data_IF_787962109339
#
_entry.id   IF_787962109339
#
_cell.length_a   1.000
_cell.length_b   1.000
_cell.length_c   1.000
_cell.angle_alpha   90.00
_cell.angle_beta   90.00
_cell.angle_gamma   90.00
#
_symmetry.space_group_name_H-M   'P 1'
#
loop_
_entity.id
_entity.type
_entity.pdbx_description
1 polymer ?
#
# COMPACT_ATOMS: atom_id res chain seq x y z
N UNK A 1 1.71 8.63 -0.47
CA UNK A 1 3.28 8.38 -1.37
C UNK A 1 3.90 7.29 -2.60
N UNK A 2 4.82 6.95 -2.61
CA UNK A 2 4.96 6.10 -4.09
C UNK A 2 4.95 4.78 -3.51
N UNK A 3 5.00 3.58 -4.19
CA UNK A 3 4.81 2.22 -3.66
C UNK A 3 5.65 1.59 -3.81
N UNK A 4 6.82 2.12 -3.56
CA UNK A 4 8.55 2.23 -3.29
C UNK A 4 8.95 2.02 -1.99
N UNK A 5 9.80 0.95 -1.72
CA UNK A 5 10.52 1.15 -0.17
C UNK A 5 10.56 2.22 0.44
N UNK A 6 11.45 3.55 -0.06
CA UNK A 6 11.54 4.24 0.46
C UNK A 6 10.19 4.96 0.83
N UNK A 7 9.21 4.84 -0.30
CA UNK A 7 8.07 5.46 0.01
C UNK A 7 7.43 4.95 1.37
N UNK A 8 7.62 3.29 1.97
CA UNK A 8 6.95 3.19 2.40
C UNK A 8 7.71 3.11 3.43
N UNK A 9 8.94 3.63 4.35
CA UNK A 9 9.74 3.37 5.03
C UNK A 9 9.14 4.97 5.68
N UNK A 10 9.42 6.19 4.53
CA UNK A 10 8.67 7.56 5.09
C UNK A 10 7.49 7.41 5.68
N UNK A 11 6.59 6.76 4.77
CA UNK A 11 5.31 6.22 5.23
C UNK A 11 4.99 6.02 7.11
N UNK A 12 5.68 4.94 7.29
CA UNK A 12 6.38 4.53 8.65
C UNK A 12 6.72 5.25 9.56
N UNK A 13 7.67 6.36 9.12
CA UNK A 13 8.24 7.49 10.00
C UNK A 13 7.10 8.58 10.04
N UNK A 14 6.24 8.66 8.87
CA UNK A 14 5.02 10.32 9.36
C UNK A 14 4.44 9.06 9.95
N UNK A 15 3.80 7.67 10.18
CA UNK A 15 3.21 6.98 11.17
C UNK A 15 3.21 7.43 12.60
N UNK A 16 4.84 7.07 13.21
CA UNK A 16 5.14 7.27 14.21
C UNK A 16 5.59 8.27 14.56
N UNK A 17 5.36 9.41 14.29
CA UNK A 17 5.92 10.60 14.31
C UNK A 17 4.59 11.15 14.63
N UNK A 18 3.30 10.85 14.90
CA UNK A 18 1.95 11.37 14.27
C UNK A 18 1.15 10.34 15.68
N UNK A 19 2.36 9.35 16.02
CA UNK A 19 1.57 8.52 17.53
C UNK A 19 1.56 9.28 18.66
N UNK A 20 0.58 9.65 19.15
CA UNK A 20 0.29 9.93 20.26
C UNK A 20 -0.83 11.97 20.02
N UNK A 21 -0.85 12.04 18.39
CA UNK A 21 -2.10 12.77 17.97
C UNK A 21 -2.99 11.67 18.19
N UNK A 22 -4.44 12.76 18.57
CA UNK A 22 -5.83 12.06 18.28
C UNK A 22 -6.26 12.20 16.61
N UNK A 23 -5.44 11.30 15.55
CA UNK A 23 -5.72 11.45 14.53
C UNK A 23 -5.53 10.00 13.81
N UNK A 24 -6.54 9.56 12.95
CA UNK A 24 -6.49 8.29 12.40
C UNK A 24 -5.54 8.71 11.08
N UNK A 25 -4.31 8.24 10.82
CA UNK A 25 -2.96 7.97 10.01
C UNK A 25 -4.08 6.44 9.08
N UNK A 26 -4.26 7.00 8.02
CA UNK A 26 -4.38 5.68 6.75
C UNK A 26 -3.73 5.61 5.35
N UNK A 27 -3.49 4.51 5.14
CA UNK A 27 -2.65 4.18 3.63
C UNK A 27 -3.83 4.64 2.29
N UNK A 28 -3.18 4.74 1.09
CA UNK A 28 -3.76 4.51 -0.11
C UNK A 28 -3.29 2.72 -0.01
N UNK A 29 -4.66 1.92 -0.57
CA UNK A 29 -4.45 0.47 -0.83
C UNK A 29 -3.52 0.47 -2.07
N UNK A 30 -3.09 -0.52 -2.08
CA UNK A 30 -1.90 -0.81 -2.71
C UNK A 30 -2.42 -2.59 -3.54
N UNK A 31 -2.75 -2.28 -4.63
CA UNK A 31 -2.92 -3.80 -5.81
C UNK A 31 -3.11 -3.08 -6.71
N UNK A 32 -3.81 -4.13 -7.41
CA UNK A 32 -4.10 -4.36 -9.07
C UNK A 32 -5.17 -3.17 -9.45
N UNK A 33 -4.32 -2.41 -10.91
CA UNK A 33 -4.78 -1.31 -11.03
C UNK A 33 -6.56 -1.63 -11.55
N UNK A 34 -7.64 -1.02 -11.67
CA UNK A 34 -8.77 -1.10 -11.79
C UNK A 34 -8.74 -0.84 -13.39
N UNK A 35 -9.54 -2.26 -14.19
CA UNK A 35 -9.30 -2.23 -15.41
C UNK A 35 -8.24 -2.28 -16.14
N UNK A 36 -7.16 -2.73 -15.40
CA UNK A 36 -5.69 -3.65 -15.94
C UNK A 36 -6.27 -5.20 -16.53
N UNK A 37 -5.62 -5.87 -17.54
CA UNK A 37 -5.75 -7.32 -17.70
C UNK A 37 -5.20 -7.81 -17.13
N UNK A 38 -5.04 -8.89 -16.17
CA UNK A 38 -4.44 -9.74 -15.47
C UNK A 38 -3.11 -10.39 -16.18
N UNK A 39 -3.13 -10.05 -17.51
CA UNK A 39 -1.91 -10.42 -18.37
C UNK A 39 -1.10 -9.28 -18.55
N UNK A 40 -0.90 -7.91 -17.82
CA UNK A 40 0.04 -7.36 -18.61
C UNK A 40 0.46 -6.32 -16.53
N UNK A 41 -0.20 -7.37 -15.79
CA UNK A 41 0.56 -6.90 -14.42
C UNK A 41 2.11 -8.19 -14.33
N UNK A 42 3.05 -7.50 -13.82
CA UNK A 42 4.07 -8.06 -13.50
C UNK A 42 3.71 -9.47 -12.30
N UNK A 43 4.41 -10.12 -11.72
CA UNK A 43 4.02 -11.26 -10.58
C UNK A 43 4.49 -10.21 -9.35
N UNK A 44 5.35 -9.69 -9.36
CA UNK A 44 5.42 -8.69 -8.03
C UNK A 44 3.81 -7.73 -7.69
N UNK A 45 3.32 -7.21 -8.47
CA UNK A 45 2.00 -6.85 -8.72
C UNK A 45 0.79 -7.63 -8.17
N UNK A 46 0.69 -8.89 -8.49
CA UNK A 46 0.03 -9.80 -8.07
C UNK A 46 0.28 -10.31 -6.91
N UNK A 47 1.54 -10.51 -7.21
CA UNK A 47 1.87 -11.11 -5.12
C UNK A 47 1.95 -10.09 -4.12
N UNK A 48 1.62 -8.84 -4.05
CA UNK A 48 1.26 -7.74 -3.13
C UNK A 48 0.39 -7.53 -3.21
N UNK A 49 -0.87 -7.56 -4.61
CA UNK A 49 -2.61 -7.54 -4.08
C UNK A 49 -3.09 -8.68 -3.40
N UNK A 50 -2.77 -10.50 -3.87
CA UNK A 50 -3.28 -11.30 -2.98
C UNK A 50 -2.17 -11.28 -1.12
N UNK A 51 -1.66 -10.77 -1.12
CA UNK A 51 -0.62 -10.32 0.02
C UNK A 51 -1.86 -9.06 0.92
N UNK A 52 -2.12 -8.30 0.29
CA UNK A 52 -2.68 -7.42 1.01
C UNK A 52 -3.98 -7.18 0.78
N UNK A 53 -4.77 -8.67 0.47
CA UNK A 53 -6.43 -8.97 0.37
C UNK A 53 -6.96 -9.58 1.91
N UNK A 54 -7.68 -8.11 2.24
CA UNK A 54 -8.40 -8.13 3.04
C UNK A 54 -9.42 -9.38 3.24
N UNK A 55 -10.01 -9.82 4.00
CA UNK A 55 -11.08 -10.65 3.88
C UNK A 55 -12.47 -9.74 4.32
N UNK A 56 -13.36 -9.97 3.30
CA UNK A 56 -14.55 -9.28 3.34
C UNK A 56 -15.57 -9.51 4.45
#
# INVERSE_FOLDING_TARGET
>A
LAATVDGQTTAHYIADALAGLDVQVTALAQGVPMGGELDYLDDGTIGAALRARKAV
#
